data_IF_244024598524
#
_entry.id   IF_244024598524
#
_cell.length_a   1.000
_cell.length_b   1.000
_cell.length_c   1.000
_cell.angle_alpha   90.00
_cell.angle_beta   90.00
_cell.angle_gamma   90.00
#
_symmetry.space_group_name_H-M   'P 1'
#
loop_
_entity.id
_entity.type
_entity.pdbx_description
1 polymer ?
#
# COMPACT_ATOMS: atom_id res chain seq x y z
N UNK A 1 -12.25 18.15 -30.30
CA UNK A 1 -12.74 19.55 -30.51
C UNK A 1 -12.47 20.04 -31.91
N UNK A 2 -11.28 19.99 -32.52
CA UNK A 2 -10.93 20.72 -33.95
C UNK A 2 -11.75 20.15 -34.89
N UNK A 3 -11.35 18.99 -35.07
CA UNK A 3 -12.53 18.47 -36.34
C UNK A 3 -14.10 18.41 -36.72
N UNK A 4 -14.62 18.71 -35.88
CA UNK A 4 -16.16 18.90 -36.11
C UNK A 4 -16.08 20.52 -36.78
N UNK A 5 -15.75 21.41 -35.67
CA UNK A 5 -15.28 22.88 -36.37
C UNK A 5 -14.82 23.04 -37.69
N UNK A 6 -13.91 22.59 -37.98
CA UNK A 6 -13.35 22.32 -39.17
C UNK A 6 -14.21 22.16 -40.26
N UNK A 7 -14.93 21.00 -39.89
CA UNK A 7 -16.31 20.60 -41.22
C UNK A 7 -17.34 21.06 -40.91
N UNK A 8 -17.43 21.90 -39.91
CA UNK A 8 -18.90 22.83 -40.14
C UNK A 8 -18.23 24.30 -40.78
N UNK A 9 -17.64 24.59 -40.74
CA UNK A 9 -16.96 25.34 -41.73
C UNK A 9 -16.25 25.23 -43.06
N UNK A 10 -15.95 24.39 -43.44
CA UNK A 10 -15.85 23.83 -44.90
C UNK A 10 -16.89 23.27 -45.15
N UNK A 11 -18.16 22.95 -44.71
CA UNK A 11 -19.57 22.74 -44.93
C UNK A 11 -20.48 24.01 -45.26
N UNK A 12 -20.01 24.97 -44.25
CA UNK A 12 -20.83 26.49 -44.55
C UNK A 12 -20.23 27.11 -46.08
N UNK A 13 -18.65 27.05 -46.35
CA UNK A 13 -18.31 27.61 -47.53
C UNK A 13 -18.66 27.08 -49.36
N UNK A 14 -18.75 25.63 -48.40
CA UNK A 14 -18.94 24.32 -49.95
C UNK A 14 -20.72 24.61 -50.22
N UNK A 15 -21.36 24.88 -49.03
CA UNK A 15 -23.25 24.88 -49.64
C UNK A 15 -23.42 26.16 -49.08
N UNK A 16 -24.17 26.16 -47.83
CA UNK A 16 -24.92 27.40 -47.50
C UNK A 16 -24.82 27.73 -45.81
N UNK A 17 -25.35 28.71 -45.56
CA UNK A 17 -25.26 28.93 -44.14
C UNK A 17 -25.92 27.50 -43.42
N UNK A 18 -27.08 27.20 -43.62
CA UNK A 18 -28.00 26.46 -43.33
C UNK A 18 -27.69 25.29 -43.29
N UNK A 19 -27.69 24.64 -44.23
CA UNK A 19 -26.89 23.19 -44.91
C UNK A 19 -25.53 23.15 -44.09
N UNK A 20 -24.55 24.17 -44.08
CA UNK A 20 -23.05 23.64 -43.67
C UNK A 20 -23.42 24.21 -41.65
N UNK A 21 -24.15 24.36 -41.38
CA UNK A 21 -24.47 24.17 -39.88
C UNK A 21 -25.42 22.72 -39.36
N UNK A 22 -26.38 22.32 -39.97
CA UNK A 22 -26.49 21.07 -39.49
C UNK A 22 -26.06 20.15 -40.10
N UNK A 23 -25.00 20.23 -41.21
CA UNK A 23 -24.01 18.92 -41.28
C UNK A 23 -22.62 18.98 -39.92
N UNK A 24 -22.38 20.59 -39.34
CA UNK A 24 -22.01 20.26 -38.71
C UNK A 24 -22.54 20.19 -37.27
N UNK A 25 -23.48 20.34 -36.80
CA UNK A 25 -24.20 19.74 -35.55
C UNK A 25 -24.16 18.35 -35.54
N UNK A 26 -24.47 17.91 -36.77
CA UNK A 26 -24.47 16.33 -36.95
C UNK A 26 -23.10 15.76 -36.94
N UNK A 27 -22.45 16.24 -37.50
CA UNK A 27 -20.78 15.81 -37.05
C UNK A 27 -20.18 16.03 -35.97
N UNK A 28 -20.73 16.78 -34.96
CA UNK A 28 -20.35 17.18 -33.47
C UNK A 28 -20.86 16.10 -32.37
N UNK A 29 -22.85 16.13 -32.62
CA UNK A 29 -23.06 14.84 -32.57
C UNK A 29 -22.19 13.24 -32.59
N UNK A 30 -21.73 13.40 -33.60
CA UNK A 30 -21.35 12.04 -34.17
C UNK A 30 -20.09 11.31 -33.18
N UNK A 31 -19.23 12.65 -33.32
CA UNK A 31 -17.66 12.57 -32.90
C UNK A 31 -17.89 12.75 -31.46
N UNK A 32 -18.81 13.33 -30.41
CA UNK A 32 -18.94 13.25 -28.91
C UNK A 32 -19.38 11.80 -28.93
N UNK A 33 -20.48 11.74 -29.74
CA UNK A 33 -21.13 9.79 -29.43
C UNK A 33 -19.61 8.71 -29.50
N UNK A 34 -19.12 9.01 -30.37
CA UNK A 34 -17.87 8.42 -30.85
C UNK A 34 -17.04 8.83 -29.89
N UNK A 35 -16.39 9.89 -29.81
CA UNK A 35 -15.09 9.95 -28.42
C UNK A 35 -15.91 9.31 -27.06
N UNK A 36 -17.09 9.38 -26.85
CA UNK A 36 -17.62 8.55 -25.44
C UNK A 36 -18.13 7.30 -25.51
N UNK A 37 -18.55 6.92 -26.48
CA UNK A 37 -17.88 4.98 -26.89
C UNK A 37 -16.80 4.66 -26.41
N UNK A 38 -15.77 5.77 -26.97
CA UNK A 38 -14.47 4.90 -27.06
C UNK A 38 -13.65 4.99 -25.57
N UNK A 39 -14.28 5.42 -24.83
CA UNK A 39 -14.00 5.36 -23.07
C UNK A 39 -14.11 4.32 -22.27
N UNK A 40 -13.10 3.19 -22.53
CA UNK A 40 -13.39 2.21 -21.66
C UNK A 40 -13.93 2.51 -20.17
N UNK A 41 -14.85 1.99 -20.07
CA UNK A 41 -15.06 1.62 -18.68
C UNK A 41 -13.66 0.83 -17.72
N UNK A 42 -13.14 1.84 -16.65
CA UNK A 42 -11.62 1.72 -15.86
C UNK A 42 -12.04 0.21 -14.92
N UNK A 43 -11.78 -0.92 -15.70
CA UNK A 43 -11.65 -2.40 -15.00
C UNK A 43 -10.56 -2.83 -14.23
N UNK A 44 -10.06 -2.85 -13.07
CA UNK A 44 -8.58 -3.92 -12.85
C UNK A 44 -8.66 -4.62 -11.91
N UNK A 45 -8.28 -5.92 -11.46
CA UNK A 45 -8.22 -6.59 -10.69
C UNK A 45 -7.16 -6.11 -9.39
N UNK A 46 -7.56 -5.33 -8.02
CA UNK A 46 -6.73 -5.09 -7.10
C UNK A 46 -6.84 -6.67 -6.15
N UNK A 47 -5.44 -6.56 -6.03
CA UNK A 47 -4.85 -8.10 -4.76
C UNK A 47 -5.09 -7.69 -3.06
N UNK A 48 -6.45 -7.99 -2.50
CA UNK A 48 -6.94 -7.77 -1.40
C UNK A 48 -6.27 -9.20 -0.50
N UNK A 49 -5.76 -9.10 0.89
CA UNK A 49 -5.77 -10.26 2.00
C UNK A 49 -6.79 -11.29 1.87
N UNK A 50 -6.35 -12.40 1.14
CA UNK A 50 -7.14 -13.74 0.73
C UNK A 50 -7.99 -14.01 -0.43
N UNK A 51 -8.18 -12.79 -1.34
CA UNK A 51 -8.61 -12.92 -2.45
C UNK A 51 -8.82 -11.90 -3.43
N UNK A 52 -8.63 -12.06 -4.84
CA UNK A 52 -8.40 -11.03 -5.73
C UNK A 52 -9.89 -10.64 -5.95
N UNK A 53 -9.77 -9.32 -6.26
CA UNK A 53 -11.22 -8.11 -6.30
C UNK A 53 -11.25 -7.66 -7.61
N UNK A 54 -11.97 -7.68 -8.24
CA UNK A 54 -11.86 -7.11 -10.07
C UNK A 54 -12.32 -5.50 -9.39
N UNK A 55 -12.44 -4.64 -9.37
CA UNK A 55 -12.51 -3.27 -9.10
C UNK A 55 -13.10 -2.22 -10.42
N UNK A 56 -13.91 -2.23 -10.57
CA UNK A 56 -14.68 -1.20 -11.59
C UNK A 56 -14.89 0.30 -11.33
N UNK A 57 -14.33 1.29 -11.65
CA UNK A 57 -14.57 2.62 -11.28
C UNK A 57 -15.28 2.85 -12.34
N UNK A 58 -17.21 3.32 -12.11
CA UNK A 58 -17.89 4.35 -12.60
C UNK A 58 -17.32 5.69 -13.21
N UNK A 59 -17.74 5.91 -14.08
CA UNK A 59 -17.60 7.61 -14.77
C UNK A 59 -18.22 8.39 -13.70
N UNK A 60 -18.13 9.76 -13.61
CA UNK A 60 -18.71 10.87 -13.00
C UNK A 60 -20.27 10.81 -13.85
N UNK A 61 -20.59 10.68 -15.10
CA UNK A 61 -22.09 10.52 -15.51
C UNK A 61 -22.08 9.31 -16.29
N UNK A 62 -22.44 8.27 -15.03
CA UNK A 62 -22.69 6.91 -16.10
C UNK A 62 -24.20 6.82 -16.89
N UNK A 63 -24.37 7.20 -18.35
CA UNK A 63 -24.94 7.30 -18.67
C UNK A 63 -25.62 6.22 -19.65
N UNK A 64 -26.62 5.69 -20.32
CA UNK A 64 -27.31 4.90 -21.14
C UNK A 64 -26.02 3.98 -22.29
N UNK A 65 -25.47 4.48 -22.46
CA UNK A 65 -24.13 4.66 -23.21
C UNK A 65 -22.95 3.35 -22.36
N UNK A 66 -23.08 3.54 -21.52
CA UNK A 66 -21.98 2.45 -20.55
C UNK A 66 -22.91 1.58 -20.10
N UNK A 67 -23.97 1.11 -20.57
CA UNK A 67 -24.64 0.04 -20.28
C UNK A 67 -24.45 -1.18 -20.41
N UNK A 68 -23.91 -1.45 -22.40
CA UNK A 68 -23.05 -2.30 -22.75
C UNK A 68 -22.05 -2.96 -22.17
N UNK A 69 -20.92 -1.55 -22.23
CA UNK A 69 -19.49 -1.82 -21.19
C UNK A 69 -19.65 -2.48 -20.45
N UNK A 70 -20.53 -2.07 -19.45
CA UNK A 70 -20.49 -2.45 -17.87
C UNK A 70 -21.15 -4.08 -18.04
N UNK A 71 -21.95 -4.57 -18.58
CA UNK A 71 -22.40 -5.71 -18.80
C UNK A 71 -21.67 -6.88 -19.13
N UNK A 72 -20.32 -5.93 -20.17
CA UNK A 72 -19.47 -6.97 -20.40
C UNK A 72 -18.28 -7.24 -19.34
N UNK A 73 -17.97 -6.05 -18.92
CA UNK A 73 -17.36 -6.71 -17.97
C UNK A 73 -17.96 -7.38 -16.81
N UNK A 74 -19.20 -7.27 -16.40
CA UNK A 74 -19.83 -7.92 -15.33
C UNK A 74 -19.72 -9.29 -15.93
N UNK A 75 -19.69 -9.59 -17.03
CA UNK A 75 -20.02 -10.99 -17.29
C UNK A 75 -18.50 -11.55 -17.55
N UNK A 76 -17.47 -10.78 -17.78
CA UNK A 76 -16.31 -11.73 -17.83
C UNK A 76 -15.60 -11.81 -16.15
N UNK A 77 -16.01 -11.10 -15.13
CA UNK A 77 -15.81 -11.73 -13.79
C UNK A 77 -15.99 -13.44 -13.69
N UNK A 78 -14.88 -14.31 -12.97
CA UNK A 78 -14.66 -15.42 -12.91
C UNK A 78 -16.00 -15.90 -11.46
N UNK A 79 -16.30 -17.10 -11.69
CA UNK A 79 -17.63 -17.72 -11.01
C UNK A 79 -16.86 -17.92 -9.77
N UNK A 80 -17.16 -17.91 -8.52
CA UNK A 80 -16.72 -17.68 -6.95
C UNK A 80 -15.49 -16.13 -6.93
N UNK A 81 -15.20 -15.20 -7.96
CA UNK A 81 -14.72 -14.33 -7.70
C UNK A 81 -15.36 -12.84 -6.58
N UNK A 82 -15.17 -12.01 -6.51
CA UNK A 82 -15.25 -11.01 -5.91
C UNK A 82 -15.40 -9.59 -6.48
N UNK A 83 -16.14 -8.56 -6.93
CA UNK A 83 -16.32 -7.53 -7.11
C UNK A 83 -16.56 -5.92 -6.78
N UNK A 84 -15.96 -5.08 -7.20
CA UNK A 84 -16.25 -3.72 -6.38
C UNK A 84 -16.60 -2.71 -7.61
N UNK A 85 -17.84 -2.23 -7.48
CA UNK A 85 -17.88 -1.39 -7.97
C UNK A 85 -17.99 0.17 -7.20
N UNK A 86 -17.61 0.85 -7.65
CA UNK A 86 -16.70 1.91 -7.21
C UNK A 86 -17.61 3.24 -7.81
N UNK A 87 -18.43 4.22 -7.18
CA UNK A 87 -19.26 5.56 -7.32
C UNK A 87 -18.82 6.39 -6.79
N UNK A 88 -17.40 6.55 -5.85
CA UNK A 88 -17.25 7.61 -5.36
C UNK A 88 -17.13 8.39 -5.97
N UNK A 89 -16.82 8.94 -7.20
CA UNK A 89 -16.54 10.35 -8.16
C UNK A 89 -17.93 10.32 -9.03
N UNK A 90 -19.17 9.19 -9.12
CA UNK A 90 -20.18 9.28 -9.58
C UNK A 90 -21.22 10.35 -9.04
N UNK A 91 -21.47 11.22 -10.05
CA UNK A 91 -22.53 11.96 -9.59
C UNK A 91 -23.90 11.87 -10.15
N UNK A 92 -24.01 11.04 -11.32
CA UNK A 92 -25.41 10.52 -11.88
C UNK A 92 -25.13 9.15 -12.70
N UNK A 93 -26.49 8.35 -12.35
CA UNK A 93 -26.39 6.89 -12.32
C UNK A 93 -27.70 6.85 -13.44
N UNK A 94 -27.69 6.64 -14.76
CA UNK A 94 -28.48 6.44 -15.83
C UNK A 94 -29.80 4.75 -15.15
N UNK A 95 -31.17 5.36 -15.07
CA UNK A 95 -31.77 4.46 -14.32
C UNK A 95 -31.62 2.61 -15.04
N UNK A 96 -31.52 2.78 -16.34
CA UNK A 96 -30.99 1.33 -17.06
C UNK A 96 -30.04 1.04 -16.34
N UNK A 97 -28.90 1.56 -16.25
CA UNK A 97 -27.53 1.09 -15.79
C UNK A 97 -27.54 0.88 -14.49
N UNK A 98 -28.21 1.53 -13.80
CA UNK A 98 -28.65 1.50 -12.26
C UNK A 98 -29.46 0.34 -12.33
N UNK A 99 -30.25 -0.27 -13.07
CA UNK A 99 -30.93 -1.76 -12.77
C UNK A 99 -30.42 -2.54 -13.30
N UNK A 100 -29.57 -2.38 -14.06
CA UNK A 100 -28.40 -3.41 -14.49
C UNK A 100 -27.52 -3.66 -13.18
N UNK A 101 -26.87 -2.74 -12.33
CA UNK A 101 -26.26 -3.16 -11.21
C UNK A 101 -26.65 -3.43 -10.20
N UNK A 102 -28.20 -3.10 -9.82
CA UNK A 102 -28.97 -3.21 -8.85
C UNK A 102 -29.19 -4.99 -9.31
N UNK A 103 -29.17 -5.53 -10.74
CA UNK A 103 -29.82 -6.86 -10.94
C UNK A 103 -28.91 -7.66 -10.52
N UNK A 104 -28.06 -7.15 -11.09
CA UNK A 104 -26.16 -8.44 -11.32
C UNK A 104 -26.09 -8.14 -9.52
N UNK A 105 -26.20 -7.51 -8.38
CA UNK A 105 -25.73 -7.19 -6.84
C UNK A 105 -26.48 -8.25 -6.50
N UNK A 106 -28.16 -7.93 -7.06
CA UNK A 106 -29.14 -9.13 -6.25
C UNK A 106 -29.10 -10.87 -6.69
N UNK A 107 -29.07 -10.95 -8.15
CA UNK A 107 -28.89 -11.78 -8.44
C UNK A 107 -27.84 -12.63 -9.07
N UNK A 108 -27.63 -11.92 -10.11
CA UNK A 108 -26.68 -12.36 -11.33
C UNK A 108 -25.22 -12.28 -10.78
N UNK A 109 -24.64 -11.79 -9.93
CA UNK A 109 -23.22 -12.18 -8.96
C UNK A 109 -23.64 -13.35 -8.35
N UNK A 110 -24.71 -12.65 -7.36
CA UNK A 110 -25.23 -14.32 -6.14
C UNK A 110 -25.01 -15.84 -6.94
N UNK A 111 -25.82 -15.78 -7.53
CA UNK A 111 -26.15 -17.19 -8.28
C UNK A 111 -24.65 -17.56 -9.23
N UNK A 112 -23.42 -16.67 -9.39
CA UNK A 112 -22.29 -17.33 -10.06
C UNK A 112 -21.40 -17.42 -8.48
N UNK A 113 -22.18 -17.65 -7.68
CA UNK A 113 -21.07 -17.65 -6.22
C UNK A 113 -20.22 -16.05 -6.35
N UNK A 114 -20.38 -15.15 -6.63
CA UNK A 114 -19.29 -13.54 -6.79
C UNK A 114 -20.44 -13.45 -5.83
N UNK A 115 -18.84 -12.48 -4.99
CA UNK A 115 -19.14 -11.50 -4.08
C UNK A 115 -19.38 -10.02 -4.65
N UNK A 116 -20.58 -9.22 -4.26
CA UNK A 116 -20.59 -7.52 -5.51
C UNK A 116 -20.55 -7.05 -3.98
N UNK A 117 -19.38 -5.77 -3.99
CA UNK A 117 -19.15 -4.72 -3.37
C UNK A 117 -19.42 -3.80 -3.77
N UNK A 118 -20.03 -2.54 -3.49
CA UNK A 118 -20.31 -1.28 -4.14
C UNK A 118 -19.85 -0.19 -2.69
N UNK A 119 -19.18 0.76 -3.16
CA UNK A 119 -18.71 1.57 -2.92
C UNK A 119 -19.14 3.35 -3.64
N UNK A 120 -19.43 3.83 -2.18
CA UNK A 120 -19.75 5.43 -2.86
C UNK A 120 -21.21 5.69 -3.16
N UNK A 121 -22.16 4.65 -3.34
CA UNK A 121 -23.32 4.85 -4.08
C UNK A 121 -24.58 5.80 -3.24
N UNK A 122 -24.60 7.17 -3.75
CA UNK A 122 -25.05 7.84 -3.14
C UNK A 122 -26.80 7.27 -2.45
N UNK A 123 -27.36 7.66 -1.72
CA UNK A 123 -28.57 7.66 -1.34
C UNK A 123 -29.64 7.08 -1.81
N UNK A 124 -29.88 8.36 -2.85
CA UNK A 124 -30.98 8.40 -3.61
C UNK A 124 -31.13 6.92 -4.69
N UNK A 125 -29.78 6.12 -4.92
CA UNK A 125 -29.65 5.15 -5.66
C UNK A 125 -30.41 3.83 -4.71
N UNK A 126 -30.87 3.52 -3.19
CA UNK A 126 -31.24 2.80 -2.34
C UNK A 126 -30.64 1.51 -2.55
N UNK A 127 -28.99 1.78 -2.47
CA UNK A 127 -28.27 0.29 -2.50
C UNK A 127 -27.25 0.69 -1.76
N UNK A 128 -27.59 -0.15 -0.74
CA UNK A 128 -26.66 -0.09 0.34
C UNK A 128 -25.37 -0.50 -0.16
N UNK A 129 -24.24 0.67 0.53
CA UNK A 129 -22.60 -0.09 0.18
C UNK A 129 -22.68 -1.00 1.13
N UNK A 130 -21.91 -1.61 0.57
CA UNK A 130 -21.34 -3.23 1.22
C UNK A 130 -20.08 -3.73 0.97
N UNK A 131 -18.79 -3.59 1.37
CA UNK A 131 -17.79 -3.89 0.82
C UNK A 131 -17.70 -5.65 1.55
N UNK A 132 -17.86 -6.46 0.86
CA UNK A 132 -17.79 -7.60 0.60
C UNK A 132 -16.40 -8.56 0.78
N UNK A 133 -14.85 -7.57 0.66
CA UNK A 133 -13.76 -7.96 0.78
C UNK A 133 -13.40 -7.37 2.00
N UNK A 134 -12.25 -7.86 2.75
CA UNK A 134 -11.46 -7.76 4.14
C UNK A 134 -10.45 -6.55 3.51
N UNK A 135 -11.27 -4.59 4.10
CA UNK A 135 -10.25 -3.53 4.14
C UNK A 135 -9.42 -3.69 4.93
N UNK A 136 -9.92 -4.04 6.15
CA UNK A 136 -8.77 -3.78 7.36
C UNK A 136 -8.79 -5.05 7.96
N UNK A 137 -7.88 -5.09 8.71
CA UNK A 137 -7.46 -6.53 9.86
C UNK A 137 -8.47 -6.82 10.76
N UNK A 138 -8.94 -8.10 10.57
CA UNK A 138 -9.82 -8.51 11.64
C UNK A 138 -8.99 -9.37 12.32
N UNK A 139 -10.18 -9.95 13.60
CA UNK A 139 -9.39 -10.82 14.82
C UNK A 139 -9.49 -12.46 13.62
N UNK A 140 -10.28 -12.62 13.04
CA UNK A 140 -10.65 -13.91 11.86
C UNK A 140 -9.88 -13.97 11.05
N UNK A 141 -9.26 -12.62 10.30
CA UNK A 141 -8.24 -13.06 9.43
C UNK A 141 -7.13 -13.01 10.22
N UNK A 142 -6.41 -12.41 10.69
CA UNK A 142 -5.38 -12.35 12.14
C UNK A 142 -4.87 -13.44 12.49
N UNK A 143 -6.21 -14.38 12.60
CA UNK A 143 -5.69 -15.42 13.45
C UNK A 143 -5.80 -16.65 12.27
N UNK A 144 -6.47 -16.42 11.38
CA UNK A 144 -6.03 -17.34 10.14
C UNK A 144 -4.13 -17.37 9.18
N UNK A 145 -3.48 -16.24 9.41
CA UNK A 145 -2.86 -16.04 8.61
C UNK A 145 -1.09 -16.33 9.49
N UNK A 146 -0.53 -16.88 8.56
CA UNK A 146 1.05 -17.30 9.27
C UNK A 146 2.42 -15.95 8.54
N UNK A 147 3.27 -15.82 9.46
CA UNK A 147 3.77 -14.51 9.59
C UNK A 147 4.26 -14.77 8.17
N UNK A 148 4.58 -16.25 6.27
CA UNK A 148 5.22 -15.80 5.38
C UNK A 148 3.87 -15.21 4.70
N UNK A 149 2.44 -15.60 4.96
CA UNK A 149 1.44 -14.84 4.27
C UNK A 149 1.38 -13.63 5.02
N UNK A 150 1.51 -12.76 5.94
CA UNK A 150 1.56 -11.50 6.53
C UNK A 150 3.05 -10.78 5.57
N UNK A 151 3.73 -11.08 5.40
CA UNK A 151 4.98 -10.61 4.88
C UNK A 151 4.80 -10.52 3.25
N UNK A 152 4.05 -11.60 2.76
CA UNK A 152 3.47 -11.27 1.30
C UNK A 152 2.38 -10.05 1.05
N UNK A 153 1.77 -10.03 1.77
CA UNK A 153 0.62 -8.63 1.85
C UNK A 153 1.26 -7.62 2.06
N UNK A 154 2.11 -7.33 2.88
CA UNK A 154 3.16 -6.06 2.91
C UNK A 154 3.84 -5.96 1.39
N UNK A 155 4.44 -7.51 1.23
CA UNK A 155 5.06 -7.04 -0.23
C UNK A 155 4.02 -6.65 -1.40
N UNK A 156 2.87 -7.06 -1.33
CA UNK A 156 1.74 -6.65 -2.69
C UNK A 156 1.35 -5.52 -2.71
N UNK A 157 1.25 -4.69 -0.97
CA UNK A 157 0.79 -3.70 -0.61
C UNK A 157 1.99 -2.91 -1.18
N UNK A 158 3.61 -2.83 -1.06
CA UNK A 158 4.66 -2.24 -1.51
C UNK A 158 4.49 -2.19 -2.69
N UNK A 159 4.16 -3.29 -3.83
CA UNK A 159 4.07 -3.27 -5.49
C UNK A 159 2.71 -2.18 -5.54
N UNK A 160 1.93 -2.06 -4.95
CA UNK A 160 0.62 -1.23 -5.31
C UNK A 160 1.25 0.07 -5.32
N UNK A 161 1.90 0.58 -3.84
CA UNK A 161 2.42 1.78 -3.95
C UNK A 161 3.48 2.39 -4.60
N UNK A 162 3.99 1.50 -5.11
CA UNK A 162 5.62 1.88 -6.30
C UNK A 162 4.65 1.75 -7.63
N UNK A 163 3.57 0.92 -8.12
CA UNK A 163 3.01 1.08 -9.47
C UNK A 163 1.71 2.08 -9.39
N UNK A 164 1.86 3.40 -8.46
CA UNK A 164 0.09 4.30 -8.02
C UNK A 164 -0.83 3.11 -8.10
N UNK A 165 -1.26 1.38 -8.01
CA UNK A 165 -2.49 1.12 -8.25
C UNK A 165 -2.75 0.61 -6.30
N UNK A 166 -2.90 1.55 -5.76
CA UNK A 166 -2.93 1.53 -4.63
C UNK A 166 -4.75 1.45 -4.22
N UNK A 167 -4.90 0.66 -3.31
CA UNK A 167 -6.61 0.26 -2.86
C UNK A 167 -7.19 1.37 -2.42
N UNK A 168 -8.17 1.46 -2.86
CA UNK A 168 -9.38 2.57 -2.16
C UNK A 168 -9.59 2.43 -1.56
N UNK A 169 -9.62 2.88 -0.03
CA UNK A 169 -10.23 3.21 1.22
C UNK A 169 -11.39 3.84 1.96
N UNK A 170 -12.07 3.22 2.62
CA UNK A 170 -13.58 3.89 3.08
C UNK A 170 -13.20 4.08 4.62
N UNK A 171 -12.32 5.13 5.10
CA UNK A 171 -11.94 5.82 6.05
C UNK A 171 -12.74 5.90 7.20
N UNK A 172 -14.11 6.45 6.93
CA UNK A 172 -15.15 6.34 7.56
C UNK A 172 -15.25 5.24 8.27
N UNK A 173 -15.40 4.12 7.35
CA UNK A 173 -15.80 2.55 7.79
C UNK A 173 -14.55 1.99 8.63
N UNK A 174 -13.02 1.93 8.11
CA UNK A 174 -12.65 1.59 9.27
C UNK A 174 -11.90 2.27 10.25
N UNK A 175 -12.24 3.59 10.84
CA UNK A 175 -12.40 4.30 11.80
C UNK A 175 -13.81 3.43 13.39
N UNK A 176 -14.57 3.37 12.30
CA UNK A 176 -15.88 2.88 13.42
C UNK A 176 -15.56 1.19 13.19
N UNK A 177 -15.00 0.48 12.77
CA UNK A 177 -14.86 -0.62 13.14
C UNK A 177 -13.24 -1.28 13.65
N UNK A 178 -12.34 -0.40 13.62
CA UNK A 178 -11.38 -0.22 14.46
C UNK A 178 -11.42 0.47 15.66
N UNK A 179 -12.03 1.16 15.96
CA UNK A 179 -12.70 2.23 17.52
C UNK A 179 -13.21 1.22 18.30
N UNK A 180 -13.55 0.03 18.30
CA UNK A 180 -13.80 -0.57 19.10
C UNK A 180 -12.64 -1.87 19.59
N UNK A 181 -11.82 -1.84 19.12
CA UNK A 181 -10.58 -3.11 18.96
C UNK A 181 -9.32 -3.17 17.67
N UNK A 182 -8.68 -3.47 17.90
CA UNK A 182 -7.52 -3.36 16.49
C UNK A 182 -6.44 -5.21 16.99
N UNK A 183 -6.29 -5.64 15.43
CA UNK A 183 -6.32 -6.50 15.17
C UNK A 183 -4.94 -6.53 14.05
N UNK A 184 -3.96 -6.02 14.44
CA UNK A 184 -2.46 -5.72 13.46
C UNK A 184 -1.96 -6.70 12.64
N UNK A 185 -1.84 -7.07 12.08
CA UNK A 185 -0.98 -7.87 11.30
C UNK A 185 0.67 -8.18 11.57
N UNK A 186 0.86 -6.96 11.75
CA UNK A 186 2.25 -6.99 11.92
C UNK A 186 2.74 -5.77 12.41
N UNK A 187 4.36 -5.93 13.50
CA UNK A 187 4.76 -4.66 14.08
C UNK A 187 5.62 -3.94 13.05
N UNK A 188 5.75 -2.74 12.62
CA UNK A 188 6.49 -2.23 11.69
C UNK A 188 7.51 -1.41 12.76
N UNK A 189 9.12 -1.61 12.36
CA UNK A 189 9.69 -1.10 13.43
C UNK A 189 10.71 0.00 12.25
N UNK A 190 10.22 1.34 12.12
CA UNK A 190 10.98 2.42 11.37
C UNK A 190 11.41 3.13 11.46
N UNK A 191 11.97 4.28 10.44
CA UNK A 191 12.65 5.68 10.83
C UNK A 191 11.81 6.71 10.71
N UNK A 192 11.54 7.60 12.12
CA UNK A 192 10.99 8.96 11.98
C UNK A 192 11.63 9.98 10.50
N UNK A 193 12.02 9.34 9.56
CA UNK A 193 12.21 10.38 8.27
C UNK A 193 10.93 10.17 7.56
N UNK A 194 10.53 11.56 7.42
CA UNK A 194 9.77 11.79 6.57
C UNK A 194 8.85 11.44 5.54
N UNK A 195 10.07 10.91 4.84
CA UNK A 195 9.95 9.97 3.12
C UNK A 195 9.77 8.51 3.48
N UNK A 196 9.32 8.42 4.38
CA UNK A 196 9.17 6.47 4.82
C UNK A 196 8.09 6.32 5.76
N UNK A 197 7.28 6.40 5.87
CA UNK A 197 6.00 6.28 6.15
C UNK A 197 5.20 5.15 5.80
N UNK A 198 5.28 4.04 7.19
CA UNK A 198 5.36 2.37 6.42
C UNK A 198 4.37 2.21 6.30
N UNK A 199 3.18 3.00 6.81
CA UNK A 199 1.42 2.77 5.93
C UNK A 199 1.57 3.28 4.44
N UNK A 200 1.66 4.32 4.08
CA UNK A 200 1.84 4.76 2.66
C UNK A 200 2.58 3.56 1.76
N UNK A 201 4.11 3.25 2.46
CA UNK A 201 4.81 2.60 1.30
C UNK A 201 4.59 1.01 1.25
N UNK A 202 3.70 0.87 2.37
CA UNK A 202 3.28 -0.53 1.96
C UNK A 202 1.53 -0.63 1.83
N UNK A 203 1.14 0.52 1.63
CA UNK A 203 -0.03 0.52 1.31
C UNK A 203 -1.37 -0.24 1.83
N UNK A 204 -1.30 0.45 3.29
CA UNK A 204 -2.12 -0.27 4.58
C UNK A 204 -3.53 0.63 5.19
N UNK A 205 -3.84 0.30 5.49
CA UNK A 205 -5.24 0.97 6.34
C UNK A 205 -5.29 1.17 7.78
N UNK A 206 -6.10 1.53 8.28
CA UNK A 206 -5.97 1.89 9.92
C UNK A 206 -6.39 0.69 10.70
N UNK A 207 -5.07 0.12 11.34
CA UNK A 207 -5.65 -1.19 12.53
C UNK A 207 -4.67 -1.95 12.15
N UNK A 208 -4.18 -1.85 10.52
CA UNK A 208 -3.51 -3.20 10.15
C UNK A 208 -2.05 -3.53 10.68
N UNK A 209 -1.32 -2.23 11.26
CA UNK A 209 -0.09 -2.73 11.94
C UNK A 209 0.24 -1.76 12.69
N UNK A 210 0.71 -2.12 14.08
CA UNK A 210 1.63 -1.18 14.51
C UNK A 210 2.84 -0.63 14.28
N UNK A 211 2.88 0.63 14.54
CA UNK A 211 4.28 1.54 13.74
C UNK A 211 4.92 2.18 14.97
N UNK A 212 6.30 1.56 14.83
CA UNK A 212 6.93 2.20 15.83
C UNK A 212 8.15 2.88 15.41
N UNK A 213 8.48 3.97 15.07
CA UNK A 213 9.26 4.91 14.60
C UNK A 213 9.97 5.88 15.81
N UNK A 214 11.27 5.43 15.04
CA UNK A 214 12.55 5.89 16.09
C UNK A 214 13.30 6.33 15.13
N UNK A 215 14.27 7.42 15.70
CA UNK A 215 15.46 8.49 14.86
C UNK A 215 16.36 6.78 14.28
N UNK A 216 16.61 6.71 13.20
CA UNK A 216 17.52 4.83 12.66
C UNK A 216 17.03 3.81 13.52
N UNK A 217 15.95 3.82 13.53
CA UNK A 217 14.88 2.36 13.93
C UNK A 217 15.91 1.31 14.89
N UNK A 218 16.36 2.32 15.89
CA UNK A 218 17.10 1.49 16.91
C UNK A 218 16.20 1.11 17.57
N UNK A 219 16.97 -0.64 18.18
CA UNK A 219 16.16 -1.65 19.06
C UNK A 219 16.61 -0.90 20.66
N UNK A 220 15.79 0.29 21.51
CA UNK A 220 15.81 0.56 22.50
C UNK A 220 15.06 -0.14 23.66
N UNK A 221 14.70 0.08 24.72
CA UNK A 221 14.11 -0.83 25.89
C UNK A 221 12.93 -0.45 25.28
N UNK A 222 12.48 0.77 25.05
CA UNK A 222 10.80 1.03 24.54
C UNK A 222 10.34 0.28 23.28
N UNK A 223 11.51 0.31 22.38
CA UNK A 223 11.02 -0.27 21.03
C UNK A 223 10.69 -1.74 21.26
N UNK A 224 11.69 -2.86 21.75
CA UNK A 224 11.51 -4.10 22.57
C UNK A 224 9.91 -4.45 23.12
N UNK A 225 9.58 -3.41 24.05
CA UNK A 225 8.61 -4.05 24.59
C UNK A 225 7.54 -3.22 23.62
N UNK A 226 7.41 -2.15 22.84
CA UNK A 226 6.45 -2.07 21.87
C UNK A 226 5.88 -3.54 21.16
N UNK A 227 7.57 -4.18 20.34
CA UNK A 227 7.31 -5.49 19.80
C UNK A 227 6.76 -6.32 20.49
N UNK A 228 6.97 -6.93 21.66
CA UNK A 228 6.68 -7.69 22.56
C UNK A 228 5.30 -7.73 22.78
N UNK A 229 4.81 -6.28 22.87
CA UNK A 229 3.07 -6.23 23.47
C UNK A 229 2.47 -6.26 21.95
N UNK A 230 2.90 -5.86 20.83
CA UNK A 230 2.49 -6.48 19.03
C UNK A 230 2.46 -7.67 18.99
N UNK A 231 3.30 -8.08 19.56
CA UNK A 231 3.52 -9.35 19.60
C UNK A 231 2.66 -10.55 20.21
N UNK A 232 3.03 -10.54 21.57
CA UNK A 232 2.27 -11.38 22.42
C UNK A 232 1.24 -10.81 23.17
N UNK A 233 0.67 -9.69 23.27
CA UNK A 233 -0.10 -9.38 23.62
C UNK A 233 -1.38 -8.85 22.16
N UNK A 234 -1.03 -8.33 21.43
CA UNK A 234 -1.65 -8.11 20.10
C UNK A 234 -1.91 -9.36 18.83
N UNK A 235 -1.00 -10.27 19.24
CA UNK A 235 -0.78 -11.74 17.93
C UNK A 235 -0.57 -11.34 16.78
N UNK A 236 0.29 -9.88 16.72
CA UNK A 236 0.80 -9.46 15.39
C UNK A 236 1.96 -10.70 15.06
N UNK A 237 1.96 -11.30 14.04
CA UNK A 237 2.68 -12.37 13.14
C UNK A 237 3.94 -12.03 12.55
N UNK A 238 3.96 -10.84 12.61
CA UNK A 238 5.69 -10.29 11.69
C UNK A 238 5.59 -9.25 12.40
N UNK A 239 7.10 -8.84 12.86
CA UNK A 239 8.29 -8.02 12.68
C UNK A 239 8.55 -7.56 11.25
N UNK A 240 8.93 -6.10 10.93
CA UNK A 240 9.31 -5.66 9.76
C UNK A 240 10.23 -4.53 10.51
N UNK A 241 11.48 -4.88 10.28
CA UNK A 241 11.90 -3.89 10.51
C UNK A 241 12.60 -3.17 9.41
N UNK A 242 12.27 -1.69 9.25
CA UNK A 242 12.17 -1.03 7.49
C UNK A 242 13.38 0.01 7.89
N UNK A 243 14.33 -0.47 7.58
CA UNK A 243 15.68 1.24 7.38
C UNK A 243 15.39 1.62 6.14
N UNK A 244 15.97 2.94 5.88
CA UNK A 244 16.31 3.06 4.63
C UNK A 244 17.37 3.83 4.25
N UNK A 245 18.01 3.77 2.69
CA UNK A 245 19.00 4.59 2.25
C UNK A 245 19.01 6.36 2.83
N UNK A 246 19.97 6.61 2.81
CA UNK A 246 20.55 8.04 3.30
C UNK A 246 19.72 8.50 4.56
N UNK A 247 19.68 8.10 5.72
CA UNK A 247 19.20 8.14 7.03
C UNK A 247 20.11 9.46 7.54
N UNK A 248 19.42 10.36 7.69
CA UNK A 248 20.33 11.11 8.68
C UNK A 248 20.78 10.48 9.82
N UNK A 249 19.94 9.90 10.91
CA UNK A 249 20.92 9.56 12.45
C UNK A 249 22.07 8.48 11.85
N UNK A 250 22.20 7.67 11.23
CA UNK A 250 22.70 7.00 10.60
C UNK A 250 24.25 7.86 9.83
N UNK A 251 24.05 8.70 8.81
CA UNK A 251 25.00 9.70 8.26
C UNK A 251 25.89 10.56 9.78
N UNK A 252 24.72 10.63 10.63
CA UNK A 252 25.33 11.42 11.91
C UNK A 252 26.64 10.66 12.70
N UNK A 253 25.63 8.97 12.84
CA UNK A 253 26.87 8.50 13.67
C UNK A 253 28.25 7.51 12.28
N UNK A 254 28.00 7.90 11.49
CA UNK A 254 29.23 7.41 10.40
C UNK A 254 30.12 8.77 10.78
N UNK A 255 29.60 10.07 10.46
CA UNK A 255 30.84 11.00 10.15
C UNK A 255 30.80 11.43 11.97
N UNK A 256 30.58 10.86 12.99
CA UNK A 256 31.19 11.02 14.49
C UNK A 256 31.86 10.22 14.69
N UNK A 257 31.86 8.99 13.74
CA UNK A 257 32.44 7.50 14.50
C UNK A 257 33.88 8.31 14.73
N UNK A 258 34.79 8.17 16.33
CA UNK A 258 36.19 8.18 15.92
C UNK A 258 36.46 9.47 15.84
N UNK A 259 35.34 10.71 15.76
CA UNK A 259 35.69 11.92 16.03
C UNK A 259 36.17 12.55 17.58
N UNK A 260 36.69 13.41 17.79
CA UNK A 260 36.96 13.59 19.36
C UNK A 260 36.16 14.91 19.99
N UNK A 261 34.80 15.20 18.84
CA UNK A 261 33.38 16.29 19.68
C UNK A 261 32.59 15.15 19.96
N UNK A 262 31.87 15.15 20.89
CA UNK A 262 30.80 14.98 20.93
C UNK A 262 29.52 14.94 20.25
N UNK A 263 28.70 14.11 20.27
CA UNK A 263 27.13 14.57 19.68
C UNK A 263 26.80 15.47 19.91
N UNK A 264 26.76 16.21 21.39
CA UNK A 264 25.95 17.10 21.47
C UNK A 264 26.90 18.59 21.24
N UNK A 265 27.93 18.74 20.58
CA UNK A 265 29.41 19.33 20.44
C UNK A 265 28.73 19.83 18.90
N UNK A 266 28.53 18.56 18.11
CA UNK A 266 28.58 18.46 16.85
C UNK A 266 27.25 18.89 16.19
N UNK A 267 26.30 18.63 16.94
CA UNK A 267 24.86 18.87 16.39
C UNK A 267 23.87 19.74 17.46
N UNK A 268 24.41 20.20 18.41
CA UNK A 268 23.56 20.94 19.58
C UNK A 268 22.46 20.07 20.14
N UNK A 269 22.68 19.27 19.87
CA UNK A 269 21.39 18.38 20.33
C UNK A 269 21.85 17.56 21.92
N UNK A 270 20.95 17.60 22.71
CA UNK A 270 21.69 16.90 24.32
C UNK A 270 20.92 15.50 24.26
N UNK A 271 20.05 15.17 23.83
CA UNK A 271 19.70 13.69 23.37
C UNK A 271 19.87 12.73 22.48
N UNK A 272 20.21 13.54 21.29
CA UNK A 272 20.89 12.91 20.38
C UNK A 272 21.68 11.69 20.71
N UNK A 273 22.71 11.98 21.31
CA UNK A 273 23.95 10.76 21.64
C UNK A 273 23.84 9.32 22.04
N UNK A 274 22.35 9.49 22.46
CA UNK A 274 21.94 7.75 22.76
C UNK A 274 21.53 7.00 21.53
N UNK A 275 20.47 7.78 20.72
CA UNK A 275 20.73 6.84 19.35
C UNK A 275 22.08 6.81 18.35
N UNK A 276 22.90 7.41 18.28
CA UNK A 276 23.99 7.56 17.48
C UNK A 276 25.18 6.52 18.45
N UNK A 277 24.97 6.94 19.93
CA UNK A 277 25.84 5.66 20.17
C UNK A 277 25.53 4.33 19.58
N UNK A 278 23.77 4.10 19.92
CA UNK A 278 23.40 2.80 19.68
C UNK A 278 23.98 1.99 18.09
N UNK A 279 23.35 3.52 17.34
CA UNK A 279 23.94 2.69 15.56
C UNK A 279 25.79 2.47 15.52
N UNK A 280 26.03 3.09 16.23
CA UNK A 280 27.72 3.09 16.00
C UNK A 280 28.34 1.72 16.67
N UNK A 281 27.90 1.57 18.14
CA UNK A 281 27.84 0.29 19.04
C UNK A 281 27.41 -0.57 18.40
N UNK A 282 26.08 -0.53 17.70
CA UNK A 282 25.39 -1.80 16.36
C UNK A 282 25.57 -1.70 15.02
N UNK A 283 26.02 -1.11 14.63
CA UNK A 283 26.33 -0.75 13.04
C UNK A 283 27.89 -0.32 12.43
N UNK A 284 28.49 0.05 13.18
CA UNK A 284 30.14 0.44 12.79
C UNK A 284 30.92 -0.38 13.52
N UNK A 285 31.71 -1.52 12.93
CA UNK A 285 32.85 -1.83 13.49
C UNK A 285 34.11 -1.04 14.27
N UNK A 286 35.05 -1.34 15.43
CA UNK A 286 35.67 -0.15 16.17
C UNK A 286 36.86 0.44 15.54
N UNK A 287 36.31 -0.06 14.41
CA UNK A 287 37.31 0.93 13.03
C UNK A 287 37.01 2.30 13.24
N UNK A 288 38.17 2.95 13.31
CA UNK A 288 38.46 4.42 13.55
C UNK A 288 38.58 4.65 11.92
N UNK A 289 37.35 4.54 11.12
CA UNK A 289 36.98 4.88 9.54
C UNK A 289 37.54 6.45 9.35
N UNK A 290 38.68 6.89 9.58
CA UNK A 290 38.36 8.20 9.48
C UNK A 290 38.02 8.96 8.23
N UNK A 291 36.27 9.34 8.38
CA UNK A 291 35.51 9.96 7.31
C UNK A 291 36.00 10.74 6.43
N UNK A 292 36.86 12.06 7.24
CA UNK A 292 37.56 13.16 6.73
C UNK A 292 38.39 12.68 5.44
N UNK A 293 38.74 11.94 5.06
CA UNK A 293 39.28 11.92 3.68
C UNK A 293 38.99 11.50 2.45
N UNK A 294 37.56 10.92 2.64
CA UNK A 294 36.80 10.09 1.48
C UNK A 294 35.76 11.26 0.66
N UNK A 295 35.74 10.93 -0.35
CA UNK A 295 35.04 11.35 -1.00
C UNK A 295 33.50 11.40 -1.13
N UNK A 296 32.68 12.20 -1.22
CA UNK A 296 30.91 12.49 -0.91
C UNK A 296 30.84 11.13 -0.91
N UNK A 297 30.90 10.52 -2.30
CA UNK A 297 30.22 9.35 -2.92
C UNK A 297 30.28 8.31 -1.75
N UNK A 298 31.36 8.27 -1.52
CA UNK A 298 32.17 7.22 -0.95
C UNK A 298 31.39 7.18 0.59
N UNK A 299 31.29 8.01 1.15
CA UNK A 299 30.63 8.21 2.34
C UNK A 299 28.97 8.23 2.64
N UNK A 300 28.27 7.99 1.40
CA UNK A 300 27.17 7.81 1.30
C UNK A 300 26.50 6.56 0.85
N UNK A 301 27.93 5.78 -0.07
CA UNK A 301 27.94 4.28 0.37
C UNK A 301 28.02 3.70 1.46
N UNK A 302 29.03 4.43 2.61
CA UNK A 302 29.35 3.71 3.60
C UNK A 302 28.05 3.88 4.72
N UNK A 303 27.12 5.39 4.83
CA UNK A 303 26.27 5.24 5.14
C UNK A 303 24.85 4.36 4.42
N UNK A 304 24.38 3.74 3.68
CA UNK A 304 23.77 2.83 3.14
C UNK A 304 24.04 1.22 3.61
N UNK A 305 25.50 1.10 3.61
CA UNK A 305 25.95 0.00 3.79
C UNK A 305 25.32 0.14 5.41
N UNK A 306 25.66 0.96 6.52
CA UNK A 306 25.61 0.83 8.06
C UNK A 306 24.13 0.48 8.35
N UNK A 307 23.05 1.76 7.11
CA UNK A 307 21.82 1.17 7.90
C UNK A 307 21.39 -0.12 7.41
N UNK A 308 21.84 -0.90 6.38
CA UNK A 308 21.55 -1.91 6.07
C UNK A 308 22.28 -2.95 7.45
N UNK A 309 23.80 -2.73 7.98
CA UNK A 309 23.89 -3.59 9.37
C UNK A 309 22.97 -3.06 10.44
N UNK A 310 22.55 -2.05 10.42
CA UNK A 310 21.91 -1.47 11.36
C UNK A 310 20.25 -2.30 11.94
N UNK A 311 20.01 -2.54 10.40
CA UNK A 311 18.62 -3.01 10.23
C UNK A 311 18.53 -4.40 10.53
N UNK A 312 19.95 -5.05 10.46
CA UNK A 312 20.34 -6.83 10.73
C UNK A 312 20.36 -7.24 12.46
N UNK A 313 21.35 -5.69 12.64
CA UNK A 313 21.84 -5.85 14.24
C UNK A 313 19.94 -5.99 14.90
N UNK A 314 19.36 -4.68 14.33
CA UNK A 314 17.69 -4.56 15.30
C UNK A 314 17.32 -5.39 15.13
N UNK A 315 17.21 -6.77 13.89
CA UNK A 315 16.31 -8.01 14.11
C UNK A 315 17.51 -9.39 14.80
N UNK A 316 18.28 -9.01 15.00
CA UNK A 316 19.18 -9.98 15.80
C UNK A 316 18.96 -9.69 17.15
N UNK A 317 18.71 -8.19 17.38
CA UNK A 317 18.58 -7.54 19.10
C UNK A 317 17.14 -7.90 19.60
N UNK A 318 16.35 -8.44 18.67
CA UNK A 318 15.14 -8.61 18.78
C UNK A 318 15.11 -10.05 19.22
N UNK A 319 15.63 -10.67 18.65
CA UNK A 319 15.19 -12.31 18.86
C UNK A 319 16.45 -12.78 19.94
N UNK A 320 17.69 -11.68 20.73
CA UNK A 320 18.57 -12.20 22.12
C UNK A 320 18.31 -11.31 22.92
N UNK A 321 17.82 -10.39 22.55
CA UNK A 321 17.43 -9.46 23.71
C UNK A 321 15.75 -9.95 24.68
N UNK A 322 14.88 -9.89 23.64
CA UNK A 322 13.51 -10.46 24.50
C UNK A 322 13.29 -12.22 24.27
N UNK A 323 13.53 -12.44 25.53
CA UNK A 323 13.12 -14.14 25.36
C UNK A 323 11.68 -14.67 25.08
N UNK A 324 10.48 -13.29 25.20
CA UNK A 324 9.29 -13.85 24.80
C UNK A 324 9.16 -13.93 23.44
N UNK A 325 10.07 -12.70 22.57
CA UNK A 325 9.59 -12.57 21.01
C UNK A 325 10.69 -13.54 20.21
N UNK A 326 12.14 -14.23 21.32
CA UNK A 326 12.38 -15.71 20.60
C UNK A 326 11.44 -16.26 20.89
N UNK A 327 10.86 -16.80 21.95
CA UNK A 327 9.73 -17.60 22.33
C UNK A 327 8.80 -17.72 20.93
N UNK A 328 8.15 -17.05 20.51
CA UNK A 328 7.16 -16.90 19.64
C UNK A 328 7.87 -17.09 18.28
N UNK A 329 8.87 -16.88 18.09
CA UNK A 329 9.84 -16.90 16.44
C UNK A 329 9.94 -18.58 16.44
N UNK A 330 10.58 -19.59 17.94
CA UNK A 330 10.98 -20.29 18.03
C UNK A 330 9.47 -21.38 17.71
N UNK A 331 8.49 -20.66 18.38
CA UNK A 331 6.99 -21.39 18.07
C UNK A 331 6.44 -21.33 15.89
N UNK A 332 6.94 -20.26 15.67
CA UNK A 332 6.72 -20.07 14.15
C UNK A 332 5.55 -19.23 14.41
N UNK A 333 5.12 -18.51 15.36
CA UNK A 333 4.17 -17.97 15.63
C UNK A 333 4.19 -16.13 14.99
N UNK A 334 5.50 -15.96 14.89
CA UNK A 334 6.25 -14.64 14.72
C UNK A 334 7.22 -14.89 13.79
N UNK A 335 7.35 -14.18 12.55
CA UNK A 335 8.70 -14.14 11.80
C UNK A 335 9.56 -12.65 12.24
N UNK A 336 10.74 -12.60 12.51
CA UNK A 336 11.30 -10.92 12.43
C UNK A 336 12.00 -10.97 11.02
N UNK A 337 12.06 -10.09 9.90
CA UNK A 337 12.25 -10.13 9.12
C UNK A 337 12.94 -8.37 8.55
N UNK A 338 14.48 -8.22 7.97
CA UNK A 338 15.02 -6.83 7.56
C UNK A 338 14.33 -6.49 6.39
N UNK A 339 14.27 -5.28 6.18
CA UNK A 339 14.61 -4.48 4.97
C UNK A 339 14.90 -3.13 4.56
N UNK A 340 15.26 -2.68 3.70
CA UNK A 340 15.66 -1.73 3.37
C UNK A 340 14.95 -0.57 2.45
N UNK A 341 14.72 0.18 2.44
CA UNK A 341 13.97 1.11 1.52
C UNK A 341 15.12 1.97 1.28
N UNK A 342 14.58 2.20 -0.57
CA UNK A 342 15.68 3.27 -1.73
C UNK A 342 14.86 3.95 -1.50
N UNK A 343 15.15 5.55 -0.74
CA UNK A 343 14.65 6.64 -0.76
C UNK A 343 14.35 7.22 -1.94
N UNK A 344 15.31 7.08 -3.38
CA UNK A 344 15.60 7.41 -4.72
C UNK A 344 14.85 6.69 -5.59
N UNK A 345 14.67 5.74 -5.15
CA UNK A 345 13.84 4.74 -6.67
C UNK A 345 12.70 4.57 -5.92
N UNK A 346 12.03 4.16 -4.63
CA UNK A 346 11.00 3.97 -3.91
C UNK A 346 10.94 2.27 -3.67
N UNK A 347 12.12 1.90 -4.46
CA UNK A 347 11.85 0.45 -4.11
C UNK A 347 12.57 -0.32 -2.41
N UNK A 348 11.88 -1.38 -1.97
CA UNK A 348 11.90 -1.77 -1.10
C UNK A 348 12.47 -3.33 -1.50
N UNK A 349 13.66 -3.53 -0.69
CA UNK A 349 14.88 -4.81 -0.02
C UNK A 349 14.29 -5.45 0.45
N UNK A 350 14.20 -6.59 0.52
CA UNK A 350 13.54 -7.45 2.01
C UNK A 350 15.36 -8.45 1.92
N UNK A 351 15.06 -8.74 3.27
CA UNK A 351 16.43 -9.36 3.53
C UNK A 351 15.81 -11.24 3.91
N UNK A 352 16.43 -12.01 2.65
CA UNK A 352 15.33 -13.27 2.59
C UNK A 352 15.61 -14.44 3.58
N UNK A 353 17.13 -13.80 4.77
CA UNK A 353 17.85 -15.06 5.51
C UNK A 353 16.84 -15.17 6.33
N UNK A 354 15.96 -14.28 6.95
CA UNK A 354 15.18 -13.92 8.08
C UNK A 354 14.18 -15.03 8.25
N UNK A 355 13.74 -16.02 7.19
CA UNK A 355 12.57 -16.43 7.03
C UNK A 355 12.29 -17.99 7.62
N UNK A 356 11.28 -18.43 8.32
CA UNK A 356 11.54 -19.96 8.27
C UNK A 356 11.26 -20.76 7.23
N UNK A 357 11.95 -21.96 6.63
CA UNK A 357 12.30 -22.44 5.73
C UNK A 357 10.60 -23.27 5.80
N UNK A 358 9.92 -22.80 4.83
CA UNK A 358 8.98 -23.68 4.73
C UNK A 358 9.21 -25.23 4.81
N UNK A 359 8.40 -26.07 5.36
CA UNK A 359 8.78 -27.59 5.30
C UNK A 359 8.15 -27.79 4.15
N UNK A 360 8.68 -28.62 2.75
CA UNK A 360 7.66 -29.10 1.91
C UNK A 360 7.45 -29.47 1.91
N UNK A 361 6.44 -28.67 0.84
CA UNK A 361 4.80 -28.81 -0.17
C UNK A 361 5.03 -30.38 -0.28
N UNK A 362 3.96 -31.19 0.68
CA UNK A 362 3.84 -32.62 0.68
C UNK A 362 2.89 -32.61 -0.88
N UNK A 363 3.81 -33.33 -1.82
CA UNK A 363 2.83 -33.61 -2.96
C UNK A 363 1.52 -34.47 -2.36
N UNK A 364 0.43 -33.79 -3.05
CA UNK A 364 -0.86 -34.26 -3.12
C UNK A 364 -0.63 -35.78 -3.53
N UNK A 365 -2.02 -36.29 -2.97
CA UNK A 365 -1.80 -38.03 -3.55
C UNK A 365 -2.64 -37.93 -5.21
#
# INVERSE_FOLDING_TARGET
>A
QFLPFATTVVAIVLTDPLIGSLIGLAVAIAFILHSNLRRPMQSYTEKHPGNDVVHIELPNQVSFLNRAALSTVLTDIPRNGHVLLDAQSTDYIDPDVFGLIREYKERTGPARGIKVSLLGFQDKYDLQDRLHYVDYSTPELQATLTPQQVLTILREGHERFRTGRRLTRDWGRQIRATGKGQHPLAVVISCIDSRTPAELILDLGLGDIFSIRVAGNVATPDVLAGAEYGCAVAHAKLILVLGHTRCGAVTTAVQLNGSPRSVAEATGCEHLEHIIHTIQQSAIPDARTTVDARPDSEIDQLVDTVARQNVLHVTTALREKSRTLAGLVGEDRVAVVGALYHVGTGQIEFFEDDLPRSEKQHPEP
#
